data_IF_721007916887
#
_entry.id   IF_721007916887
#
_cell.length_a   1.000
_cell.length_b   1.000
_cell.length_c   1.000
_cell.angle_alpha   90.00
_cell.angle_beta   90.00
_cell.angle_gamma   90.00
#
_symmetry.space_group_name_H-M   'P 1'
#
loop_
_entity.id
_entity.type
_entity.pdbx_description
1 polymer ?
#
# COMPACT_ATOMS: atom_id res chain seq x y z
N UNK A 1 -0.47 12.50 -2.96
CA UNK A 1 0.71 12.77 -3.55
C UNK A 1 0.39 11.49 -4.50
N UNK A 2 0.31 12.06 -6.32
CA UNK A 2 -0.30 11.35 -7.18
C UNK A 2 0.99 10.28 -7.22
N UNK A 3 0.87 9.41 -7.56
CA UNK A 3 1.73 7.52 -8.03
C UNK A 3 2.77 8.56 -9.30
N UNK A 4 1.84 9.02 -10.31
CA UNK A 4 2.65 9.75 -11.12
C UNK A 4 3.75 10.98 -10.94
N UNK A 5 3.96 11.23 -9.59
CA UNK A 5 5.05 11.99 -9.33
C UNK A 5 6.04 11.36 -8.41
N UNK A 6 5.69 10.22 -8.03
CA UNK A 6 6.62 9.13 -7.32
C UNK A 6 7.72 8.50 -8.13
N UNK A 7 6.90 7.85 -9.71
CA UNK A 7 7.90 7.86 -10.66
C UNK A 7 7.98 8.00 -11.86
N UNK A 8 9.42 8.64 -12.42
CA UNK A 8 9.67 8.96 -13.44
C UNK A 8 9.24 8.23 -14.68
N UNK A 9 9.64 8.51 -16.14
CA UNK A 9 9.37 7.94 -17.21
C UNK A 9 10.77 7.02 -17.11
N UNK A 10 12.20 7.71 -16.65
CA UNK A 10 13.12 6.68 -16.68
C UNK A 10 12.80 5.78 -15.96
N UNK A 11 12.31 5.73 -14.48
CA UNK A 11 12.28 4.78 -13.01
C UNK A 11 11.20 4.13 -14.14
N UNK A 12 10.20 4.32 -14.42
CA UNK A 12 9.85 2.94 -15.59
C UNK A 12 9.70 1.82 -16.34
N UNK A 13 11.01 2.58 -17.06
CA UNK A 13 11.43 2.29 -18.25
C UNK A 13 12.30 1.24 -17.49
N UNK A 14 13.46 1.79 -15.93
CA UNK A 14 14.63 0.78 -15.78
C UNK A 14 13.65 -0.16 -14.98
N UNK A 15 12.69 -0.09 -14.12
CA UNK A 15 11.75 -1.02 -13.93
C UNK A 15 11.26 -1.91 -14.53
N UNK A 16 10.78 -1.80 -16.16
CA UNK A 16 10.69 -2.46 -16.83
C UNK A 16 11.91 -3.40 -17.41
N UNK A 17 12.88 -2.66 -17.64
CA UNK A 17 13.82 -2.89 -18.18
C UNK A 17 14.40 -4.29 -17.45
N UNK A 18 14.00 -4.48 -16.21
CA UNK A 18 14.68 -5.27 -14.93
C UNK A 18 13.92 -6.71 -14.85
N UNK A 19 12.56 -6.44 -15.46
CA UNK A 19 11.41 -7.37 -15.72
C UNK A 19 11.42 -8.43 -16.63
N UNK A 20 11.74 -7.72 -17.38
CA UNK A 20 12.04 -8.02 -19.19
C UNK A 20 13.92 -8.86 -18.84
N UNK A 21 14.86 -8.49 -18.56
CA UNK A 21 15.67 -9.23 -17.70
C UNK A 21 15.90 -10.39 -16.97
N UNK A 22 15.14 -10.72 -16.17
CA UNK A 22 14.70 -11.36 -15.54
C UNK A 22 13.75 -12.40 -16.35
N UNK A 23 13.14 -12.23 -16.72
CA UNK A 23 11.88 -12.83 -17.30
C UNK A 23 12.83 -13.73 -18.87
N UNK A 24 13.85 -13.31 -19.13
CA UNK A 24 14.60 -14.02 -20.11
C UNK A 24 15.37 -15.01 -19.72
N UNK A 25 15.48 -15.29 -18.26
CA UNK A 25 16.42 -16.56 -17.83
C UNK A 25 15.39 -17.75 -17.40
N UNK A 26 14.22 -16.89 -16.88
CA UNK A 26 13.09 -17.86 -16.07
C UNK A 26 11.86 -18.35 -17.09
N UNK A 27 11.27 -18.94 -17.05
CA UNK A 27 9.41 -19.66 -17.43
C UNK A 27 8.78 -19.45 -16.33
N UNK A 28 9.00 -18.19 -15.70
CA UNK A 28 7.57 -17.20 -14.92
C UNK A 28 7.84 -15.49 -15.28
N UNK A 29 6.66 -14.98 -14.76
CA UNK A 29 6.42 -14.30 -15.26
C UNK A 29 6.03 -13.22 -14.02
N UNK A 30 6.67 -11.81 -13.50
CA UNK A 30 7.06 -11.27 -12.77
C UNK A 30 5.92 -9.57 -12.84
N UNK A 31 4.91 -9.29 -12.11
CA UNK A 31 4.05 -8.63 -12.22
C UNK A 31 4.68 -7.56 -11.21
N UNK A 32 5.13 -6.57 -11.48
CA UNK A 32 4.90 -5.20 -10.32
C UNK A 32 3.71 -4.15 -10.33
N UNK A 33 3.48 -3.99 -9.08
CA UNK A 33 2.00 -3.12 -8.99
C UNK A 33 2.37 -2.52 -7.56
N UNK A 34 1.29 -1.01 -7.61
CA UNK A 34 1.67 -0.29 -7.25
C UNK A 34 0.04 0.79 -6.86
N UNK A 35 -0.07 0.91 -5.83
CA UNK A 35 -1.10 1.57 -5.47
C UNK A 35 -1.02 2.73 -4.86
N UNK A 36 -1.70 4.02 -4.51
CA UNK A 36 -1.50 4.85 -3.40
C UNK A 36 -2.35 4.44 -2.04
N UNK A 37 -3.41 3.32 -2.25
CA UNK A 37 -3.73 3.18 -1.08
C UNK A 37 -4.35 2.07 -1.74
N UNK A 38 -5.25 1.10 -0.67
CA UNK A 38 -5.67 -0.17 -0.91
C UNK A 38 -6.97 -0.03 -0.34
N UNK A 39 -7.79 1.04 0.35
CA UNK A 39 -9.17 0.97 0.79
C UNK A 39 -9.61 2.26 1.28
N UNK A 40 -10.65 2.60 1.19
CA UNK A 40 -11.50 3.98 1.80
C UNK A 40 -11.74 4.05 3.30
N UNK A 41 -11.19 5.01 4.28
CA UNK A 41 -10.60 4.16 5.76
C UNK A 41 -11.64 5.35 6.24
N UNK A 42 -13.10 5.48 5.85
CA UNK A 42 -14.42 6.74 6.06
C UNK A 42 -14.65 6.65 7.73
N UNK A 43 -13.98 5.40 8.41
CA UNK A 43 -13.82 4.93 10.00
C UNK A 43 -13.08 6.21 10.70
N UNK A 44 -11.73 6.89 9.58
CA UNK A 44 -11.01 7.63 10.04
C UNK A 44 -11.54 8.69 10.51
N UNK A 45 -11.95 9.19 9.63
CA UNK A 45 -13.02 10.51 9.53
C UNK A 45 -14.22 11.03 10.91
N UNK A 46 -14.82 9.35 10.84
CA UNK A 46 -15.55 9.71 11.98
C UNK A 46 -14.97 9.76 13.53
N UNK A 47 -13.83 8.80 13.33
CA UNK A 47 -13.01 8.77 14.88
C UNK A 47 -12.64 10.30 14.92
N UNK A 48 -11.73 11.09 13.75
CA UNK A 48 -11.50 12.60 13.91
C UNK A 48 -12.49 13.36 14.27
N UNK A 49 -13.32 13.11 13.55
CA UNK A 49 -15.04 14.29 14.43
C UNK A 49 -15.39 13.95 15.83
N UNK A 50 -15.07 12.45 16.23
CA UNK A 50 -15.07 12.11 17.90
C UNK A 50 -14.64 12.67 18.95
N UNK A 51 -13.29 12.88 17.94
CA UNK A 51 -11.81 13.07 18.74
C UNK A 51 -11.93 14.35 19.11
N UNK A 52 -12.14 15.70 17.66
CA UNK A 52 -12.29 16.88 17.75
C UNK A 52 -13.91 17.21 18.98
N UNK A 53 -14.78 17.09 18.63
CA UNK A 53 -15.71 17.25 19.62
C UNK A 53 -15.40 16.94 21.32
N UNK A 54 -14.83 16.20 21.03
CA UNK A 54 -14.23 15.72 22.44
C UNK A 54 -13.24 16.82 23.28
N UNK A 55 -12.42 17.10 22.49
CA UNK A 55 -11.55 18.11 22.89
C UNK A 55 -12.07 19.25 22.78
N UNK A 56 -13.21 19.63 21.97
CA UNK A 56 -13.39 20.69 21.68
C UNK A 56 -14.54 21.17 22.86
N UNK A 57 -15.22 20.46 23.76
CA UNK A 57 -16.14 19.90 24.61
C UNK A 57 -15.61 20.13 25.98
N UNK A 58 -14.20 19.24 25.90
CA UNK A 58 -13.00 19.80 27.20
C UNK A 58 -12.79 21.15 27.39
N UNK A 59 -12.23 21.88 26.08
CA UNK A 59 -12.07 23.16 25.98
C UNK A 59 -12.54 23.69 26.89
N UNK A 60 -14.38 23.70 26.46
CA UNK A 60 -15.24 24.63 27.15
C UNK A 60 -15.21 24.35 28.14
N UNK A 61 -15.46 23.29 29.03
CA UNK A 61 -14.59 22.81 30.82
C UNK A 61 -13.40 23.78 31.30
N UNK A 62 -12.72 23.44 30.44
CA UNK A 62 -11.20 24.46 30.87
C UNK A 62 -11.51 26.07 31.09
N UNK A 63 -12.23 26.35 30.00
CA UNK A 63 -12.59 27.59 29.97
C UNK A 63 -13.47 28.23 31.38
N UNK A 64 -14.46 27.97 30.74
CA UNK A 64 -15.27 27.41 32.34
C UNK A 64 -14.90 27.54 34.01
N UNK A 65 -13.82 26.88 34.22
CA UNK A 65 -12.99 26.72 35.16
C UNK A 65 -11.70 27.28 35.56
N UNK A 66 -10.91 27.84 34.75
CA UNK A 66 -9.75 28.41 34.68
C UNK A 66 -10.09 30.03 33.91
N UNK A 67 -10.77 30.47 33.30
CA UNK A 67 -11.72 32.21 32.92
C UNK A 67 -12.33 32.27 32.65
N UNK A 68 -13.63 32.43 33.82
CA UNK A 68 -15.29 32.45 33.76
C UNK A 68 -15.81 33.32 33.29
N UNK A 69 -14.62 34.74 33.00
CA UNK A 69 -15.26 35.42 32.50
C UNK A 69 -15.34 35.35 31.29
N UNK A 70 -14.94 34.32 30.55
CA UNK A 70 -15.28 34.02 28.54
C UNK A 70 -16.63 32.87 28.63
N UNK A 71 -16.91 31.92 29.82
CA UNK A 71 -17.86 31.01 29.86
C UNK A 71 -19.14 32.00 28.95
N UNK A 72 -19.58 30.68 28.06
CA UNK A 72 -20.89 30.92 27.80
C UNK A 72 -21.98 29.70 28.21
N UNK A 73 -23.34 29.61 28.97
CA UNK A 73 -24.04 28.34 29.41
C UNK A 73 -25.11 28.49 28.87
N UNK A 74 -25.03 29.30 27.53
CA UNK A 74 -26.03 28.89 26.21
C UNK A 74 -26.24 27.40 25.60
N UNK A 75 -27.13 26.73 26.27
CA UNK A 75 -26.81 25.45 25.64
C UNK A 75 -26.65 25.04 23.95
N UNK A 76 -27.47 26.00 23.54
CA UNK A 76 -27.20 26.21 21.96
C UNK A 76 -26.14 26.24 21.29
N UNK A 77 -25.58 27.47 21.89
CA UNK A 77 -24.17 27.61 21.31
C UNK A 77 -22.95 26.98 21.88
N UNK A 78 -23.28 25.97 22.81
CA UNK A 78 -22.63 25.04 23.04
C UNK A 78 -22.28 23.51 22.13
N UNK A 79 -23.88 23.54 21.90
CA UNK A 79 -23.76 22.44 20.73
C UNK A 79 -23.04 22.53 19.88
N UNK A 80 -23.60 23.99 19.11
CA UNK A 80 -22.98 24.38 17.68
C UNK A 80 -21.67 24.35 17.60
N UNK A 81 -20.91 24.68 18.97
CA UNK A 81 -19.53 24.86 19.04
C UNK A 81 -18.58 23.73 18.94
N UNK A 82 -19.49 22.59 19.66
CA UNK A 82 -19.11 20.76 19.82
C UNK A 82 -19.15 20.17 17.92
N UNK A 83 -20.18 20.71 17.76
CA UNK A 83 -20.54 20.31 16.37
C UNK A 83 -20.18 20.70 15.14
N UNK A 84 -19.21 22.07 15.57
CA UNK A 84 -18.53 22.35 14.10
C UNK A 84 -17.47 22.07 15.13
N UNK A 85 -16.42 21.71 16.45
CA UNK A 85 -15.44 21.05 16.14
C UNK A 85 -15.06 19.52 15.84
N UNK A 86 -16.07 19.05 15.49
CA UNK A 86 -16.43 17.13 14.87
C UNK A 86 -16.32 17.60 13.25
N UNK A 87 -17.32 18.72 12.97
CA UNK A 87 -17.08 18.53 11.07
C UNK A 87 -15.71 19.19 11.20
N UNK A 88 -14.71 20.26 11.26
CA UNK A 88 -13.82 20.89 11.53
C UNK A 88 -12.60 19.27 11.52
N UNK A 89 -12.94 18.47 12.31
CA UNK A 89 -11.97 17.49 12.75
C UNK A 89 -11.93 16.63 11.54
N UNK A 90 -13.10 16.11 11.20
CA UNK A 90 -13.63 15.01 10.39
C UNK A 90 -12.94 15.46 9.18
N UNK A 91 -13.11 17.43 8.93
CA UNK A 91 -12.33 17.54 7.12
C UNK A 91 -11.11 17.66 7.89
N UNK A 92 -10.51 17.81 8.98
CA UNK A 92 -8.75 18.02 8.84
C UNK A 92 -8.32 16.18 8.86
N UNK A 93 -9.28 15.24 9.56
CA UNK A 93 -8.40 14.16 9.09
C UNK A 93 -8.45 13.67 7.44
N UNK A 94 -9.44 13.84 6.69
CA UNK A 94 -9.30 13.86 5.38
C UNK A 94 -8.26 14.32 4.90
N UNK A 95 -7.65 15.42 5.23
CA UNK A 95 -6.56 16.47 4.42
C UNK A 95 -5.42 16.12 5.26
N UNK A 96 -5.23 15.15 6.33
CA UNK A 96 -4.11 15.11 6.96
C UNK A 96 -3.91 13.05 6.61
N UNK A 97 -2.59 12.63 6.22
CA UNK A 97 -2.92 11.42 6.08
C UNK A 97 -1.82 10.82 6.89
N UNK A 98 -1.85 11.92 7.92
CA UNK A 98 -1.29 11.28 9.24
C UNK A 98 -1.85 11.15 10.15
N UNK A 99 -2.77 12.03 10.31
CA UNK A 99 -3.81 11.45 11.00
C UNK A 99 -5.02 10.43 10.45
N UNK A 100 -4.99 10.30 9.19
CA UNK A 100 -6.26 9.47 8.56
C UNK A 100 -4.95 8.26 8.93
N UNK A 101 -3.96 7.88 9.04
CA UNK A 101 -3.00 7.02 9.20
C UNK A 101 -3.24 6.24 10.47
N UNK A 102 -2.59 7.61 11.76
CA UNK A 102 -2.68 7.51 12.94
C UNK A 102 -4.88 6.85 13.78
N UNK A 103 -5.77 7.16 12.98
CA UNK A 103 -6.95 7.14 12.96
C UNK A 103 -7.35 5.74 13.23
N UNK A 104 -6.29 5.07 12.05
CA UNK A 104 -7.00 3.43 11.04
C UNK A 104 -6.05 2.28 12.38
N UNK A 105 -6.80 1.51 12.43
CA UNK A 105 -6.05 -0.09 13.13
C UNK A 105 -5.30 -0.70 12.00
N UNK A 106 -4.08 -1.10 12.28
CA UNK A 106 -3.38 -1.98 11.72
C UNK A 106 -3.73 -3.30 11.09
N UNK A 107 -4.42 -3.74 11.76
CA UNK A 107 -5.22 -4.84 11.66
C UNK A 107 -6.67 -4.93 10.22
N UNK A 108 -6.99 -3.23 10.29
CA UNK A 108 -7.89 -2.82 9.18
C UNK A 108 -6.92 -2.87 7.73
N UNK A 109 -5.55 -1.94 8.16
CA UNK A 109 -5.09 -1.79 6.74
C UNK A 109 -4.33 -3.22 6.20
N UNK A 110 -3.96 -3.99 6.90
CA UNK A 110 -3.55 -5.23 6.74
C UNK A 110 -4.72 -6.22 5.78
N UNK A 111 -6.16 -6.32 6.50
CA UNK A 111 -6.97 -6.52 5.33
C UNK A 111 -7.54 -6.10 4.29
N UNK A 112 -7.24 -4.37 4.02
CA UNK A 112 -7.53 -4.12 3.01
C UNK A 112 -6.34 -3.94 2.02
N UNK A 113 -5.12 -3.66 2.74
CA UNK A 113 -4.42 -4.12 1.44
C UNK A 113 -4.15 -5.69 0.92
N UNK A 114 -4.62 -6.67 1.49
CA UNK A 114 -4.41 -7.94 1.44
C UNK A 114 -5.57 -8.17 -0.14
N UNK A 115 -7.03 -7.30 0.21
CA UNK A 115 -8.37 -7.82 -0.59
C UNK A 115 -7.77 -6.89 -1.37
N UNK A 116 -7.45 -5.81 -1.48
CA UNK A 116 -6.70 -5.35 -2.69
C UNK A 116 -5.53 -5.95 -3.51
N UNK A 117 -4.70 -6.19 -3.12
CA UNK A 117 -3.64 -6.99 -4.05
C UNK A 117 -4.07 -8.38 -4.46
N UNK A 118 -5.25 -8.75 -3.48
CA UNK A 118 -5.76 -10.71 -4.05
C UNK A 118 -6.76 -10.08 -5.32
N UNK A 119 -7.23 -8.56 -5.73
CA UNK A 119 -8.11 -8.14 -6.96
C UNK A 119 -7.22 -7.70 -7.70
N UNK A 120 -6.24 -7.02 -7.12
CA UNK A 120 -5.17 -6.97 -8.82
C UNK A 120 -4.13 -8.29 -9.11
N UNK A 121 -4.19 -9.49 -8.51
CA UNK A 121 -3.95 -10.37 -8.96
C UNK A 121 -4.94 -11.12 -9.92
N UNK A 122 -6.16 -10.70 -9.94
CA UNK A 122 -6.97 -11.27 -10.79
C UNK A 122 -7.52 -10.14 -11.84
N UNK A 123 -7.08 -9.01 -11.86
CA UNK A 123 -7.68 -8.12 -12.35
C UNK A 123 -5.69 -8.16 -13.33
N UNK A 124 -5.26 -8.19 -13.16
CA UNK A 124 -4.25 -8.26 -13.77
C UNK A 124 -3.40 -9.89 -14.55
N UNK A 125 -4.81 -10.42 -14.27
CA UNK A 125 -4.55 -11.81 -14.93
C UNK A 125 -3.08 -12.53 -14.54
N UNK A 126 -2.41 -12.42 -13.74
CA UNK A 126 -1.20 -12.64 -12.98
C UNK A 126 -1.28 -14.57 -13.16
N UNK A 127 -2.53 -15.02 -13.00
CA UNK A 127 -2.38 -16.21 -13.12
C UNK A 127 -2.88 -16.94 -14.84
N UNK A 128 -3.21 -16.15 -15.60
CA UNK A 128 -3.07 -16.61 -16.76
C UNK A 128 -1.74 -16.94 -17.37
N UNK A 129 -1.08 -17.71 -16.82
CA UNK A 129 0.04 -18.52 -17.02
C UNK A 129 0.44 -20.09 -17.59
N UNK A 130 1.14 -20.41 -18.57
CA UNK A 130 0.16 -22.18 -18.99
C UNK A 130 0.82 -23.03 -17.99
N UNK A 131 2.19 -22.41 -17.05
CA UNK A 131 2.56 -23.32 -15.83
C UNK A 131 1.78 -22.24 -14.59
N UNK A 132 1.58 -22.16 -14.41
CA UNK A 132 0.70 -21.18 -12.89
C UNK A 132 1.66 -20.57 -12.67
N UNK A 133 3.15 -19.76 -13.09
CA UNK A 133 4.45 -19.38 -12.58
C UNK A 133 4.13 -17.77 -12.67
N UNK A 134 2.78 -17.40 -12.59
CA UNK A 134 3.30 -15.38 -12.32
C UNK A 134 3.58 -15.23 -10.70
N UNK A 135 4.31 -14.29 -10.60
CA UNK A 135 4.54 -13.55 -8.72
C UNK A 135 4.01 -12.18 -9.27
N UNK A 136 3.06 -11.84 -8.27
CA UNK A 136 3.13 -10.40 -8.31
C UNK A 136 3.39 -9.93 -6.86
N UNK A 137 4.85 -8.93 -7.40
CA UNK A 137 5.12 -8.00 -6.26
C UNK A 137 3.99 -6.21 -5.70
N UNK A 138 3.34 -6.81 -4.72
CA UNK A 138 2.93 -5.43 -4.64
C UNK A 138 2.67 -4.80 -4.04
N UNK A 139 2.77 -3.22 -3.77
CA UNK A 139 3.11 -2.19 -2.89
C UNK A 139 2.39 -0.94 -2.77
N UNK A 140 1.49 -0.97 -1.37
CA UNK A 140 1.05 0.29 -1.48
C UNK A 140 1.53 1.06 -0.28
N UNK A 141 1.26 2.12 -0.83
CA UNK A 141 1.98 3.96 -0.07
C UNK A 141 1.28 4.56 0.99
N UNK A 142 0.13 3.99 1.02
CA UNK A 142 -0.26 4.93 2.29
C UNK A 142 -0.32 3.95 3.17
N UNK A 143 -0.97 2.32 3.42
CA UNK A 143 -0.24 1.23 4.25
C UNK A 143 0.96 0.96 4.77
N UNK A 144 1.62 1.56 3.34
CA UNK A 144 3.51 1.33 3.97
C UNK A 144 3.50 -0.45 4.09
N UNK A 145 2.72 -1.07 3.49
CA UNK A 145 3.06 -2.55 3.23
C UNK A 145 2.91 -3.12 1.75
N UNK A 146 4.03 -3.97 1.95
CA UNK A 146 4.24 -5.38 0.56
C UNK A 146 4.04 -6.49 0.38
N UNK A 147 3.21 -7.27 -0.62
CA UNK A 147 2.50 -8.04 -0.85
C UNK A 147 3.07 -8.82 -1.95
N UNK A 148 3.85 -10.02 -1.25
CA UNK A 148 4.46 -10.62 -2.85
C UNK A 148 3.54 -11.96 -2.72
N UNK A 149 2.30 -12.23 -3.99
CA UNK A 149 2.08 -13.35 -4.41
C UNK A 149 2.27 -14.43 -5.54
N UNK A 150 2.49 -15.08 -5.37
CA UNK A 150 3.31 -16.33 -6.51
C UNK A 150 1.82 -17.54 -6.63
N UNK A 151 1.66 -17.43 -7.94
CA UNK A 151 0.48 -18.38 -8.57
C UNK A 151 0.80 -20.18 -7.82
N UNK A 152 0.21 -21.40 -8.06
CA UNK A 152 0.10 -21.97 -7.69
C UNK A 152 1.38 -23.00 -8.11
N UNK A 153 1.82 -22.61 -9.19
CA UNK A 153 2.87 -23.47 -9.59
C UNK A 153 4.53 -23.30 -9.06
N UNK A 154 4.44 -21.93 -8.11
CA UNK A 154 5.53 -21.46 -7.88
C UNK A 154 5.46 -21.26 -5.89
N UNK A 155 4.25 -21.39 -5.67
CA UNK A 155 3.57 -21.46 -4.55
C UNK A 155 3.60 -22.99 -3.72
N UNK A 156 4.05 -23.73 -4.22
CA UNK A 156 4.44 -25.07 -4.03
C UNK A 156 6.08 -25.81 -4.09
N UNK A 157 6.97 -24.27 -4.34
CA UNK A 157 8.16 -24.92 -4.86
C UNK A 157 8.89 -24.03 -3.74
N UNK A 158 8.41 -22.76 -3.73
CA UNK A 158 9.34 -21.90 -3.08
C UNK A 158 8.48 -21.94 -1.70
N UNK A 159 9.52 -22.11 -0.71
CA UNK A 159 9.46 -21.49 1.07
C UNK A 159 8.85 -19.94 0.88
N UNK A 160 7.69 -19.74 2.02
CA UNK A 160 7.50 -18.14 2.54
C UNK A 160 8.32 -17.96 2.89
N UNK A 161 9.15 -18.15 3.74
CA UNK A 161 10.84 -17.79 4.33
C UNK A 161 11.15 -17.13 2.58
N UNK A 162 11.39 -17.57 1.80
CA UNK A 162 12.30 -16.77 0.79
C UNK A 162 11.64 -15.13 0.26
N UNK A 163 9.84 -15.71 -0.04
CA UNK A 163 9.49 -14.23 0.14
C UNK A 163 9.56 -13.32 1.55
N UNK A 164 9.28 -13.91 2.65
CA UNK A 164 9.79 -12.88 3.82
C UNK A 164 10.96 -11.75 3.86
N UNK A 165 11.60 -12.42 3.67
CA UNK A 165 13.27 -12.02 2.97
C UNK A 165 13.33 -11.04 1.57
N UNK A 166 12.67 -11.51 0.59
CA UNK A 166 12.25 -10.09 -0.06
C UNK A 166 11.27 -9.01 0.08
N UNK A 167 10.47 -9.25 0.98
CA UNK A 167 9.70 -8.19 1.47
C UNK A 167 10.46 -7.60 2.43
N UNK A 168 11.19 -8.13 3.20
CA UNK A 168 12.63 -7.68 3.84
C UNK A 168 13.49 -6.34 3.50
N UNK A 169 13.64 -6.59 2.12
CA UNK A 169 14.44 -5.89 1.16
C UNK A 169 13.84 -4.73 0.75
N UNK A 170 12.91 -5.12 0.12
CA UNK A 170 11.55 -3.62 -0.48
C UNK A 170 11.54 -2.54 0.19
N UNK A 171 11.23 -3.29 1.92
CA UNK A 171 11.13 -2.42 3.23
C UNK A 171 12.11 -1.53 3.37
N UNK A 172 13.45 -1.83 3.18
CA UNK A 172 14.05 -1.22 3.60
C UNK A 172 14.64 -0.10 2.53
N UNK A 173 14.80 -0.68 1.34
CA UNK A 173 15.08 0.32 0.67
C UNK A 173 13.70 1.44 0.53
N UNK A 174 12.51 1.31 0.28
CA UNK A 174 11.16 1.91 0.35
C UNK A 174 11.55 3.04 1.48
N UNK A 175 11.76 2.63 2.61
CA UNK A 175 12.20 3.36 3.73
C UNK A 175 13.84 4.79 3.46
N UNK A 176 14.63 4.23 2.72
CA UNK A 176 15.88 4.87 2.55
C UNK A 176 15.05 5.75 0.88
N UNK A 177 14.04 5.99 0.80
CA UNK A 177 13.84 6.81 -0.22
C UNK A 177 14.20 5.89 -2.01
N UNK A 178 14.76 5.17 -1.76
CA UNK A 178 15.08 4.14 -2.82
C UNK A 178 13.89 2.95 -3.81
N UNK A 179 12.79 3.69 -3.98
CA UNK A 179 12.03 2.99 -4.54
C UNK A 179 12.79 1.97 -5.45
N UNK A 180 12.81 2.61 -6.65
CA UNK A 180 12.98 2.05 -8.14
C UNK A 180 13.93 0.85 -7.93
N UNK A 181 15.20 1.14 -7.25
CA UNK A 181 16.09 0.19 -6.74
C UNK A 181 15.74 -0.62 -6.14
N UNK A 182 14.71 -0.38 -4.92
CA UNK A 182 14.12 -2.05 -4.39
C UNK A 182 13.51 -2.67 -5.00
N UNK A 183 13.07 -2.36 -6.11
CA UNK A 183 11.96 -3.10 -6.65
C UNK A 183 12.73 -3.58 -7.91
N UNK A 184 13.52 -2.98 -8.54
CA UNK A 184 14.41 -3.90 -9.29
C UNK A 184 15.91 -4.67 -9.03
N UNK A 185 15.80 -4.85 -7.62
CA UNK A 185 16.17 -5.89 -6.66
C UNK A 185 15.59 -7.00 -6.18
N UNK A 186 14.15 -6.71 -5.83
CA UNK A 186 13.45 -7.36 -5.86
C UNK A 186 12.76 -8.50 -7.33
N UNK A 187 12.56 -7.29 -8.08
CA UNK A 187 12.65 -8.63 -9.62
C UNK A 187 13.82 -9.38 -9.55
N UNK A 188 14.81 -9.05 -9.88
CA UNK A 188 16.12 -9.83 -9.98
C UNK A 188 16.27 -10.73 -8.87
N UNK A 189 15.84 -10.43 -7.79
CA UNK A 189 15.62 -11.60 -6.53
C UNK A 189 14.81 -12.78 -6.79
N UNK A 190 13.55 -12.31 -7.17
CA UNK A 190 12.14 -13.33 -7.68
C UNK A 190 13.36 -14.35 -9.17
N UNK A 191 13.90 -13.63 -10.04
CA UNK A 191 14.28 -14.30 -10.61
C UNK A 191 15.31 -15.36 -10.61
N UNK A 192 15.86 -14.97 -9.53
CA UNK A 192 17.40 -16.35 -9.09
C UNK A 192 16.90 -17.04 -8.63
N UNK A 193 15.29 -16.98 -7.29
CA UNK A 193 14.91 -17.87 -6.82
C UNK A 193 14.15 -18.59 -7.45
N UNK A 194 13.41 -18.21 -8.77
CA UNK A 194 12.83 -18.79 -9.72
C UNK A 194 13.95 -19.59 -10.63
N UNK A 195 14.98 -19.61 -10.74
CA UNK A 195 16.07 -20.18 -11.25
C UNK A 195 16.40 -21.44 -10.25
N UNK A 196 16.82 -21.22 -9.29
CA UNK A 196 17.46 -21.92 -7.97
C UNK A 196 16.62 -23.15 -7.35
N UNK A 197 15.12 -23.45 -7.91
CA UNK A 197 13.94 -23.93 -8.24
C UNK A 197 13.61 -24.58 -9.39
N UNK A 198 14.64 -24.22 -10.24
CA UNK A 198 14.57 -24.98 -11.57
C UNK A 198 13.28 -24.38 -12.68
N UNK A 199 12.52 -23.09 -12.38
CA UNK A 199 11.95 -22.68 -13.51
C UNK A 199 13.08 -21.68 -14.24
N UNK A 200 13.62 -22.44 -15.36
CA UNK A 200 14.11 -22.27 -16.54
C UNK A 200 13.45 -21.65 -17.86
N UNK A 201 14.10 -20.81 -18.33
CA UNK A 201 13.36 -20.41 -19.73
C UNK A 201 13.06 -21.83 -21.04
N UNK A 202 11.84 -21.87 -21.21
CA UNK A 202 12.37 -23.41 -22.41
C UNK A 202 12.00 -22.51 -23.62
N UNK A 203 12.46 -23.10 -25.40
CA UNK A 203 13.03 -22.66 -26.29
C UNK A 203 11.38 -22.40 -26.65
N UNK A 204 10.06 -22.78 -26.17
CA UNK A 204 8.56 -23.02 -26.42
C UNK A 204 8.05 -21.60 -25.31
N UNK A 205 8.71 -21.04 -24.50
CA UNK A 205 8.17 -20.13 -23.76
C UNK A 205 8.33 -18.50 -24.64
N UNK A 206 7.09 -18.20 -24.20
CA UNK A 206 6.66 -16.60 -24.32
C UNK A 206 6.37 -15.86 -23.64
N UNK A 207 6.89 -14.74 -23.64
CA UNK A 207 6.03 -14.01 -22.98
C UNK A 207 4.78 -13.39 -22.61
N UNK A 208 3.90 -14.18 -21.17
CA UNK A 208 2.78 -14.60 -21.16
C UNK A 208 2.02 -12.98 -20.88
N UNK A 209 2.75 -12.58 -20.13
CA UNK A 209 2.28 -10.88 -19.91
C UNK A 209 2.91 -9.86 -19.84
N UNK A 210 2.97 -8.28 -19.53
CA UNK A 210 3.21 -7.73 -20.11
C UNK A 210 3.95 -7.37 -18.89
N UNK A 211 5.68 -6.60 -19.63
CA UNK A 211 6.69 -6.65 -18.28
C UNK A 211 6.59 -4.78 -17.73
N UNK A 212 5.49 -4.00 -17.87
CA UNK A 212 5.76 -2.46 -17.37
C UNK A 212 4.66 -2.64 -16.14
N UNK A 213 5.30 -1.99 -15.58
CA UNK A 213 4.48 -1.17 -14.32
C UNK A 213 2.90 -0.73 -14.28
N UNK A 214 2.25 -1.90 -13.24
CA UNK A 214 1.03 -1.22 -12.93
C UNK A 214 1.03 -0.35 -12.16
N UNK A 215 0.56 1.01 -12.13
CA UNK A 215 0.33 2.05 -11.63
C UNK A 215 -1.24 1.87 -11.76
N UNK A 216 -2.25 1.69 -10.15
CA UNK A 216 -3.38 1.84 -10.30
C UNK A 216 -3.92 2.68 -8.87
#
# INVERSE_FOLDING_TARGET
>A
MSLSKRFSEQDMERIKAAVHSAEDSISGEIVPVFVEKSGYYTIARYRGALLASAITFLAVIVVDRFVPALAVYDPLFIFFTVLLGGILGAVVTQFVPLLEKALVSQAHKDRSTRQRAENAFLEEEVFNTRHRTGIMIFVSFFEQEVIVMADRGISKVVEQKEWDKLVQGIISKVRSGQVTDGIIEAVGRCGAILLEKGFVKTPDDVNELRDDLRIQ
#
